data_IF_326276381126
#
_entry.id   IF_326276381126
#
_cell.length_a   1.000
_cell.length_b   1.000
_cell.length_c   1.000
_cell.angle_alpha   90.00
_cell.angle_beta   90.00
_cell.angle_gamma   90.00
#
_symmetry.space_group_name_H-M   'P 1'
#
loop_
_entity.id
_entity.type
_entity.pdbx_description
1 polymer ?
#
# COMPACT_ATOMS: atom_id res chain seq x y z
N UNK A 1 -21.67 -16.49 3.71
CA UNK A 1 -21.33 -16.79 5.58
C UNK A 1 -22.49 -16.31 6.77
N UNK A 2 -22.66 -17.14 7.70
CA UNK A 2 -23.87 -17.11 8.71
C UNK A 2 -23.48 -16.11 10.07
N UNK A 3 -24.38 -15.49 10.76
CA UNK A 3 -23.78 -14.76 11.46
C UNK A 3 -22.87 -14.60 12.31
N UNK A 4 -22.35 -15.68 12.68
CA UNK A 4 -21.60 -16.16 13.86
C UNK A 4 -19.70 -15.50 12.95
N UNK A 5 -20.15 -16.01 11.87
CA UNK A 5 -18.17 -15.82 10.82
C UNK A 5 -18.32 -14.65 10.59
N UNK A 6 -19.48 -13.82 10.21
CA UNK A 6 -19.52 -11.95 10.63
C UNK A 6 -19.14 -11.63 11.84
N UNK A 7 -19.70 -12.01 12.58
CA UNK A 7 -19.25 -11.57 14.14
C UNK A 7 -18.37 -11.75 14.53
N UNK A 8 -17.52 -12.95 14.50
CA UNK A 8 -15.99 -13.26 14.68
C UNK A 8 -14.86 -12.56 13.84
N UNK A 9 -15.33 -12.29 12.42
CA UNK A 9 -14.76 -11.74 11.67
C UNK A 9 -14.23 -9.81 12.09
N UNK A 10 -15.86 -9.63 12.02
CA UNK A 10 -15.92 -8.23 12.85
C UNK A 10 -14.86 -8.11 14.20
N UNK A 11 -14.87 -9.18 14.92
CA UNK A 11 -13.95 -9.05 16.04
C UNK A 11 -12.53 -9.05 15.92
N UNK A 12 -11.93 -10.05 15.07
CA UNK A 12 -11.12 -9.92 14.43
C UNK A 12 -10.27 -8.94 14.17
N UNK A 13 -11.13 -8.11 12.79
CA UNK A 13 -11.02 -7.11 12.37
C UNK A 13 -10.99 -5.92 13.13
N UNK A 14 -11.49 -5.63 14.37
CA UNK A 14 -11.70 -4.48 15.57
C UNK A 14 -10.21 -4.48 15.80
N UNK A 15 -9.74 -6.16 16.44
CA UNK A 15 -8.87 -5.86 17.15
C UNK A 15 -7.44 -5.59 16.34
N UNK A 16 -7.55 -5.76 14.66
CA UNK A 16 -5.95 -5.37 14.19
C UNK A 16 -6.24 -3.87 13.76
N UNK A 17 -7.39 -3.09 13.26
CA UNK A 17 -7.70 -1.92 12.54
C UNK A 17 -6.71 -1.07 13.78
N UNK A 18 -6.16 -0.94 15.00
CA UNK A 18 -5.74 0.00 15.87
C UNK A 18 -3.93 -0.43 15.20
N UNK A 19 -3.24 -1.38 15.13
CA UNK A 19 -2.15 -1.60 14.56
C UNK A 19 -1.93 -1.47 13.02
N UNK A 20 -2.97 -1.28 12.20
CA UNK A 20 -2.91 -1.03 10.47
C UNK A 20 -1.81 0.15 10.26
N UNK A 21 -0.86 0.18 9.57
CA UNK A 21 -0.40 1.10 9.16
C UNK A 21 -1.37 2.14 8.33
N UNK A 22 -1.28 3.32 8.06
CA UNK A 22 -1.97 4.37 7.28
C UNK A 22 -1.81 3.93 6.01
N UNK A 23 -2.57 5.15 5.08
CA UNK A 23 -2.72 4.33 3.37
C UNK A 23 -1.60 4.99 2.87
N UNK A 24 -0.86 6.36 3.89
CA UNK A 24 0.63 6.62 3.06
C UNK A 24 1.68 5.76 3.63
N UNK A 25 1.64 5.35 4.35
CA UNK A 25 2.77 4.36 4.98
C UNK A 25 2.59 2.79 4.00
N UNK A 26 1.44 2.42 3.81
CA UNK A 26 1.03 1.00 2.87
C UNK A 26 -0.19 1.49 2.53
N UNK A 27 0.37 1.64 0.84
CA UNK A 27 -1.04 2.22 0.51
C UNK A 27 -1.93 1.01 -0.24
N UNK A 28 -1.68 -0.43 0.36
CA UNK A 28 -3.08 -1.33 0.37
C UNK A 28 -4.11 -1.86 0.38
N UNK A 29 -5.27 -2.18 -0.64
CA UNK A 29 -6.11 -2.93 0.23
C UNK A 29 -5.87 -4.16 0.73
N UNK A 30 -6.30 -4.38 1.99
CA UNK A 30 -5.51 -5.46 2.45
C UNK A 30 -7.00 -6.50 3.04
N UNK A 31 -6.78 -7.26 2.47
CA UNK A 31 -8.11 -8.55 2.23
C UNK A 31 -7.47 -10.26 3.62
N UNK A 32 -7.91 -9.77 4.62
CA UNK A 32 -7.27 -11.37 5.14
C UNK A 32 -8.73 -11.94 5.52
N UNK A 33 -7.94 -13.62 5.47
CA UNK A 33 -9.39 -14.68 5.32
C UNK A 33 -8.96 -15.73 6.59
N UNK A 34 -9.61 -15.58 7.22
CA UNK A 34 -9.07 -16.75 8.53
C UNK A 34 -9.91 -17.92 8.34
N UNK A 35 -9.26 -19.30 7.98
CA UNK A 35 -10.00 -20.16 7.36
C UNK A 35 -10.09 -21.20 8.64
N UNK A 36 -11.37 -21.91 9.34
CA UNK A 36 -11.15 -22.59 10.53
C UNK A 36 -11.25 -23.83 10.25
N UNK A 37 -10.03 -24.49 10.10
CA UNK A 37 -9.84 -26.02 10.36
C UNK A 37 -10.52 -27.12 11.18
N UNK A 38 -10.24 -26.53 12.36
CA UNK A 38 -10.05 -27.43 13.85
C UNK A 38 -10.93 -26.57 14.69
N UNK A 39 -11.67 -26.73 15.63
CA UNK A 39 -12.09 -25.74 16.51
C UNK A 39 -12.94 -26.47 17.79
N UNK A 40 -11.89 -26.26 18.85
CA UNK A 40 -11.87 -26.62 20.44
C UNK A 40 -12.00 -25.52 21.05
N UNK A 41 -11.95 -24.11 20.97
CA UNK A 41 -11.74 -22.80 21.68
C UNK A 41 -12.07 -22.09 20.83
N UNK A 42 -11.61 -20.75 21.20
CA UNK A 42 -11.95 -19.30 20.58
C UNK A 42 -11.40 -19.40 19.53
N UNK A 43 -12.37 -19.58 17.79
CA UNK A 43 -11.81 -19.26 16.76
C UNK A 43 -11.65 -17.63 16.31
N UNK A 44 -12.34 -17.04 16.97
CA UNK A 44 -12.13 -15.55 16.99
C UNK A 44 -10.88 -14.80 17.31
N UNK A 45 -10.22 -15.69 18.75
CA UNK A 45 -8.79 -15.07 19.17
C UNK A 45 -7.71 -15.88 18.33
N UNK A 46 -8.64 -17.25 18.09
CA UNK A 46 -6.84 -17.59 16.80
C UNK A 46 -6.82 -16.80 15.54
N UNK A 47 -8.27 -16.69 14.94
CA UNK A 47 -8.13 -15.34 13.75
C UNK A 47 -7.10 -14.07 13.56
N UNK A 48 -7.01 -13.60 14.90
CA UNK A 48 -6.55 -12.63 15.37
C UNK A 48 -4.91 -13.00 15.49
N UNK A 49 -4.46 -14.03 15.94
CA UNK A 49 -3.05 -14.31 16.18
C UNK A 49 -2.29 -14.80 14.86
N UNK A 50 -3.81 -15.71 14.30
CA UNK A 50 -3.43 -15.89 12.35
C UNK A 50 -2.85 -14.85 11.85
N UNK A 51 -4.20 -13.78 11.57
CA UNK A 51 -4.33 -12.62 10.43
C UNK A 51 -3.11 -11.63 11.10
N UNK A 52 -2.66 -11.71 12.84
CA UNK A 52 -1.43 -10.28 12.87
C UNK A 52 -0.22 -11.45 12.59
N UNK A 53 -0.04 -12.74 12.47
CA UNK A 53 1.20 -12.87 11.63
C UNK A 53 1.32 -13.34 10.43
N UNK A 54 -0.20 -13.49 9.56
CA UNK A 54 -0.36 -13.21 8.10
C UNK A 54 -0.11 -11.98 7.37
N UNK A 55 -0.22 -11.12 7.98
CA UNK A 55 0.12 -9.61 8.14
C UNK A 55 1.02 -8.95 7.89
N UNK A 56 2.07 -9.73 9.06
CA UNK A 56 3.69 -9.23 8.94
C UNK A 56 4.39 -10.75 7.95
N UNK A 57 3.59 -11.66 7.71
CA UNK A 57 4.26 -12.77 6.61
C UNK A 57 3.64 -11.98 5.37
N UNK A 58 3.37 -11.29 5.12
CA UNK A 58 2.59 -10.52 3.44
C UNK A 58 3.63 -9.36 3.56
N UNK A 59 4.70 -9.02 4.72
CA UNK A 59 5.15 -7.61 4.58
C UNK A 59 4.57 -6.20 4.87
N UNK A 60 2.96 -6.56 5.50
CA UNK A 60 2.42 -5.67 5.53
C UNK A 60 3.31 -4.56 7.32
N UNK A 61 3.59 -3.42 7.52
CA UNK A 61 4.50 -2.81 8.12
C UNK A 61 2.95 -2.89 9.59
N UNK A 62 2.46 -3.84 10.32
CA UNK A 62 1.87 -3.50 11.39
C UNK A 62 2.65 -2.79 12.18
N UNK A 63 2.02 -2.02 13.30
CA UNK A 63 2.31 -0.66 14.54
C UNK A 63 3.14 -1.83 15.55
N UNK A 64 2.48 -3.09 15.44
CA UNK A 64 2.68 -3.92 16.95
C UNK A 64 2.04 -5.58 16.67
N UNK A 65 2.39 -6.50 16.60
CA UNK A 65 1.79 -7.68 16.60
C UNK A 65 0.89 -8.09 17.82
N UNK A 66 -0.70 -8.60 17.25
CA UNK A 66 -1.74 -8.66 18.18
C UNK A 66 -1.96 -10.24 18.29
N UNK A 67 -2.16 -10.58 20.03
CA UNK A 67 -2.95 -11.77 20.57
C UNK A 67 -3.69 -11.86 20.56
N UNK A 68 -5.04 -12.70 20.35
CA UNK A 68 -6.42 -12.46 21.50
C UNK A 68 -6.08 -13.84 21.91
N UNK A 69 -6.98 -14.33 23.32
CA UNK A 69 -7.41 -15.01 23.94
C UNK A 69 -8.56 -14.91 24.87
N UNK A 70 -9.25 -15.66 25.19
CA UNK A 70 -10.83 -16.17 25.94
C UNK A 70 -9.87 -16.77 27.13
N UNK A 71 -10.84 -15.80 28.52
CA UNK A 71 -11.19 -16.23 29.72
C UNK A 71 -12.56 -17.11 29.67
N UNK A 72 -13.04 -18.33 30.44
CA UNK A 72 -14.14 -18.21 31.28
C UNK A 72 -14.20 -17.99 32.62
N UNK A 73 -15.58 -18.30 33.11
CA UNK A 73 -16.17 -17.90 34.42
C UNK A 73 -17.05 -19.21 34.51
N UNK A 74 -16.43 -19.88 36.30
CA UNK A 74 -17.51 -20.77 36.68
C UNK A 74 -18.13 -20.80 38.08
N UNK A 75 -19.15 -20.03 38.42
CA UNK A 75 -19.31 -19.34 39.69
C UNK A 75 -20.27 -20.62 40.20
N UNK A 76 -20.02 -20.39 41.16
CA UNK A 76 -20.35 -22.00 42.39
C UNK A 76 -21.87 -21.11 43.34
N UNK A 77 -22.06 -21.28 44.56
CA UNK A 77 -23.42 -21.01 44.95
C UNK A 77 -23.52 -19.72 45.86
N UNK A 78 -22.53 -19.18 46.05
CA UNK A 78 -21.81 -18.07 46.65
C UNK A 78 -20.83 -16.59 45.56
N UNK A 79 -21.21 -15.59 45.56
CA UNK A 79 -20.30 -14.24 44.56
C UNK A 79 -18.89 -14.97 44.72
N UNK A 80 -18.81 -15.17 46.46
CA UNK A 80 -17.11 -15.39 46.13
C UNK A 80 -16.18 -16.49 45.85
N UNK A 81 -17.05 -17.62 45.44
CA UNK A 81 -17.10 -18.63 45.02
C UNK A 81 -17.06 -19.19 43.76
N UNK A 82 -15.85 -18.19 43.24
CA UNK A 82 -15.41 -18.39 41.57
C UNK A 82 -14.27 -18.80 41.09
N UNK A 83 -14.90 -19.31 39.76
CA UNK A 83 -12.91 -19.81 39.08
C UNK A 83 -13.02 -19.20 37.48
N UNK A 84 -11.64 -18.25 37.32
CA UNK A 84 -11.45 -18.13 36.05
C UNK A 84 -10.77 -18.97 35.55
N UNK A 85 -11.11 -19.48 34.45
CA UNK A 85 -10.63 -20.14 33.49
C UNK A 85 -9.94 -19.42 32.24
N UNK A 86 -8.86 -20.29 31.57
CA UNK A 86 -7.85 -19.42 30.88
C UNK A 86 -7.55 -20.12 29.37
N UNK A 87 -7.98 -19.62 28.09
CA UNK A 87 -8.41 -20.45 26.99
C UNK A 87 -9.29 -21.25 27.02
N UNK A 88 -10.38 -21.15 27.03
CA UNK A 88 -11.21 -21.79 26.93
C UNK A 88 -11.55 -22.72 26.47
N UNK A 89 -12.12 -24.41 26.38
CA UNK A 89 -12.47 -25.36 25.69
C UNK A 89 -13.94 -24.98 25.06
N UNK A 90 -14.55 -25.47 23.90
CA UNK A 90 -15.85 -25.33 23.74
C UNK A 90 -17.00 -25.74 24.62
N UNK A 91 -15.99 -26.71 25.80
CA UNK A 91 -17.22 -27.30 26.68
C UNK A 91 -17.39 -26.12 27.91
N UNK A 92 -16.33 -26.06 28.41
CA UNK A 92 -15.83 -24.82 29.39
C UNK A 92 -16.75 -23.46 29.04
N UNK A 93 -16.76 -22.80 27.41
CA UNK A 93 -17.57 -22.13 27.11
C UNK A 93 -19.02 -22.22 27.78
N UNK A 94 -19.56 -23.67 27.21
CA UNK A 94 -21.10 -23.93 27.00
C UNK A 94 -21.41 -24.18 28.67
N UNK A 95 -20.18 -24.70 29.64
CA UNK A 95 -20.93 -24.60 31.15
C UNK A 95 -20.89 -23.70 31.65
N UNK A 96 -19.54 -22.75 31.10
CA UNK A 96 -19.35 -21.18 32.03
C UNK A 96 -20.61 -20.41 31.83
N UNK A 97 -20.29 -19.46 32.86
CA UNK A 97 -21.21 -18.03 33.19
C UNK A 97 -20.98 -16.84 32.17
N UNK A 98 -19.51 -16.56 32.13
CA UNK A 98 -18.72 -15.59 30.99
C UNK A 98 -17.76 -16.33 30.50
N UNK A 99 -18.08 -15.67 28.91
CA UNK A 99 -17.02 -15.60 27.93
C UNK A 99 -16.28 -14.29 27.58
N UNK A 100 -15.39 -14.33 28.01
CA UNK A 100 -14.60 -13.28 27.94
C UNK A 100 -13.42 -12.70 26.80
N UNK A 101 -13.40 -12.40 25.98
CA UNK A 101 -12.53 -12.41 24.88
C UNK A 101 -11.52 -11.43 24.77
N UNK A 102 -10.23 -11.57 25.10
CA UNK A 102 -9.59 -9.86 25.11
C UNK A 102 -8.15 -10.18 23.99
N UNK A 103 -8.35 -9.23 22.96
CA UNK A 103 -7.21 -9.08 22.35
C UNK A 103 -6.48 -7.77 22.30
N UNK A 104 -5.51 -7.88 22.22
CA UNK A 104 -4.22 -6.64 22.42
C UNK A 104 -2.46 -7.10 22.07
N UNK A 105 -1.69 -5.69 21.89
CA UNK A 105 -0.56 -5.85 22.19
C UNK A 105 -0.03 -6.30 23.55
N UNK A 106 1.35 -5.94 23.14
CA UNK A 106 2.21 -5.69 24.46
C UNK A 106 1.53 -4.49 25.59
N UNK A 107 1.66 -3.22 24.57
CA UNK A 107 0.99 -1.78 25.46
C UNK A 107 0.14 -1.75 25.72
N UNK A 108 -1.24 -2.60 25.43
CA UNK A 108 -2.37 -1.95 25.70
C UNK A 108 -3.88 -3.63 25.00
N UNK A 109 -4.63 -3.21 25.05
CA UNK A 109 -5.61 -4.04 24.59
C UNK A 109 -6.28 -3.11 23.53
N UNK A 110 -6.99 -3.67 22.54
CA UNK A 110 -7.14 -3.23 20.69
C UNK A 110 -8.52 -3.45 21.07
N UNK A 111 -9.23 -4.54 21.34
CA UNK A 111 -10.87 -5.36 21.47
C UNK A 111 -10.65 -6.00 22.57
N UNK A 112 -12.02 -5.92 23.23
CA UNK A 112 -12.48 -6.94 24.07
C UNK A 112 -14.13 -7.10 23.43
N UNK A 113 -14.59 -8.55 23.66
CA UNK A 113 -16.18 -8.94 23.76
C UNK A 113 -16.23 -9.74 24.77
N UNK A 114 -17.69 -9.33 25.91
CA UNK A 114 -17.70 -10.31 26.88
C UNK A 114 -19.30 -10.74 26.76
N UNK A 115 -19.55 -12.20 26.85
CA UNK A 115 -20.63 -12.43 27.19
C UNK A 115 -20.91 -13.09 28.82
N UNK A 116 -21.89 -12.95 29.21
CA UNK A 116 -22.43 -12.72 30.26
C UNK A 116 -24.04 -13.91 30.22
N UNK A 117 -23.57 -14.78 31.44
CA UNK A 117 -25.12 -15.77 31.53
C UNK A 117 -25.40 -15.58 32.53
N UNK A 118 -25.03 -15.09 33.71
CA UNK A 118 -25.63 -14.69 34.93
C UNK A 118 -26.08 -13.21 34.84
N UNK A 119 -26.14 -12.55 36.09
CA UNK A 119 -27.06 -11.80 36.48
C UNK A 119 -26.36 -10.33 36.29
N UNK A 120 -24.62 -10.87 37.15
CA UNK A 120 -23.60 -9.76 36.68
C UNK A 120 -22.21 -10.04 37.41
N UNK A 121 -21.18 -8.90 37.38
CA UNK A 121 -20.03 -10.04 37.34
C UNK A 121 -19.33 -8.53 38.42
N UNK A 122 -18.58 -9.34 39.84
CA UNK A 122 -18.09 -8.42 40.47
C UNK A 122 -16.99 -7.47 39.75
N UNK A 123 -16.66 -6.62 40.13
CA UNK A 123 -15.60 -5.93 40.16
C UNK A 123 -14.08 -6.65 40.31
N UNK A 124 -13.99 -7.44 41.18
CA UNK A 124 -12.91 -8.63 41.42
C UNK A 124 -13.16 -9.13 40.64
N UNK A 125 -13.90 -10.26 39.98
CA UNK A 125 -14.15 -11.04 38.92
C UNK A 125 -13.14 -10.47 37.38
N UNK A 126 -13.56 -9.26 36.97
CA UNK A 126 -13.28 -8.05 35.91
C UNK A 126 -11.52 -7.80 35.93
N UNK A 127 -11.27 -7.49 37.25
CA UNK A 127 -10.17 -6.99 37.42
C UNK A 127 -9.08 -8.55 37.54
N UNK A 128 -9.79 -9.52 38.03
CA UNK A 128 -8.77 -10.75 37.45
C UNK A 128 -9.19 -11.63 36.24
N UNK A 129 -10.08 -11.71 35.24
CA UNK A 129 -10.11 -11.74 34.11
C UNK A 129 -9.19 -10.75 33.17
N UNK A 130 -8.92 -9.79 33.46
CA UNK A 130 -8.13 -8.80 32.97
C UNK A 130 -7.14 -9.03 33.07
N UNK A 131 -6.11 -9.26 34.15
CA UNK A 131 -4.93 -9.93 34.82
C UNK A 131 -4.66 -11.06 34.21
N UNK A 132 -5.68 -12.15 33.97
CA UNK A 132 -5.27 -13.47 33.52
C UNK A 132 -5.28 -13.30 32.37
N UNK A 133 -5.98 -12.74 31.37
CA UNK A 133 -5.70 -12.56 29.68
C UNK A 133 -5.16 -11.48 29.26
N UNK A 134 -4.33 -10.85 30.24
CA UNK A 134 -3.01 -9.70 29.75
C UNK A 134 -2.30 -11.14 30.01
N UNK A 135 -1.63 -12.08 30.60
CA UNK A 135 -1.01 -13.06 31.44
C UNK A 135 -0.93 -14.09 30.28
N UNK A 136 -1.67 -13.74 29.71
CA UNK A 136 -2.24 -15.30 28.30
C UNK A 136 -1.61 -14.40 27.00
N UNK A 137 -2.11 -13.49 26.91
CA UNK A 137 -1.58 -12.87 25.93
C UNK A 137 -0.55 -12.45 25.50
N UNK A 138 0.37 -12.20 26.42
CA UNK A 138 1.74 -12.00 26.40
C UNK A 138 2.25 -13.51 26.10
N UNK A 139 1.99 -14.13 27.05
CA UNK A 139 2.53 -15.58 26.51
C UNK A 139 2.53 -15.88 25.72
N UNK A 140 1.35 -15.98 24.65
CA UNK A 140 1.07 -16.63 22.65
C UNK A 140 1.98 -14.96 22.26
N UNK A 141 2.14 -14.06 22.33
CA UNK A 141 2.81 -12.99 21.61
C UNK A 141 4.65 -13.45 21.71
N UNK A 142 5.06 -13.46 23.03
CA UNK A 142 6.81 -13.94 22.91
C UNK A 142 7.23 -15.16 22.96
N UNK A 143 6.07 -15.91 23.56
CA UNK A 143 6.49 -17.89 23.70
C UNK A 143 5.90 -18.39 22.16
N UNK A 144 5.37 -18.01 21.63
CA UNK A 144 4.77 -19.03 20.08
C UNK A 144 4.97 -17.80 19.13
N UNK A 145 4.07 -16.64 19.00
CA UNK A 145 4.19 -15.97 18.04
C UNK A 145 5.32 -15.46 17.54
N UNK A 146 6.05 -14.83 18.30
CA UNK A 146 7.64 -13.92 17.97
C UNK A 146 8.55 -15.14 17.30
N UNK A 147 8.40 -16.39 17.63
CA UNK A 147 9.45 -17.53 17.59
C UNK A 147 8.81 -17.81 16.03
N UNK A 148 7.80 -17.69 15.70
CA UNK A 148 7.20 -18.07 14.39
C UNK A 148 8.17 -16.86 13.30
N UNK A 149 7.21 -15.60 13.42
CA UNK A 149 7.39 -14.32 13.08
C UNK A 149 7.84 -12.84 14.05
N UNK A 150 8.99 -12.73 14.12
CA UNK A 150 9.45 -12.26 15.17
C UNK A 150 8.94 -10.57 14.59
N UNK A 151 9.33 -9.99 13.13
CA UNK A 151 8.76 -8.71 13.00
C UNK A 151 8.28 -8.97 11.53
N UNK A 152 7.24 -7.84 10.57
CA UNK A 152 7.03 -7.75 9.54
C UNK A 152 7.91 -7.98 8.36
N UNK A 153 7.86 -8.74 7.24
CA UNK A 153 8.72 -8.53 6.47
C UNK A 153 9.15 -7.21 5.71
N UNK A 154 10.25 -7.17 5.10
CA UNK A 154 10.66 -5.95 4.91
C UNK A 154 10.28 -5.50 3.11
N UNK A 155 9.34 -6.50 2.91
CA UNK A 155 9.00 -6.38 1.23
C UNK A 155 8.11 -7.40 1.21
N UNK A 156 7.21 -7.16 0.11
CA UNK A 156 5.77 -7.82 -0.19
C UNK A 156 6.19 -8.82 -1.26
N UNK A 157 5.61 -9.87 -1.12
CA UNK A 157 5.67 -11.11 -1.85
C UNK A 157 6.07 -10.76 -3.19
N UNK A 158 6.97 -12.05 -4.11
CA UNK A 158 7.10 -11.27 -5.86
C UNK A 158 6.16 -10.93 -6.47
N UNK A 159 4.80 -11.97 -5.91
CA UNK A 159 3.70 -11.53 -7.06
C UNK A 159 2.59 -10.86 -6.34
N UNK A 160 2.57 -9.97 -5.45
CA UNK A 160 2.24 -8.79 -4.57
C UNK A 160 2.07 -7.93 -5.85
N UNK A 161 1.62 -7.01 -6.19
CA UNK A 161 1.38 -5.86 -6.92
C UNK A 161 2.24 -5.35 -6.17
N UNK A 162 3.34 -4.16 -6.35
CA UNK A 162 3.71 -3.11 -5.63
C UNK A 162 3.38 -1.95 -6.41
N UNK A 163 2.97 -0.93 -5.13
CA UNK A 163 2.20 0.30 -5.20
C UNK A 163 3.73 1.70 -4.79
N UNK A 164 4.18 2.56 -5.79
CA UNK A 164 4.61 3.63 -5.67
C UNK A 164 3.93 5.09 -5.96
N UNK A 165 3.42 5.80 -4.60
CA UNK A 165 3.53 7.55 -4.83
C UNK A 165 3.89 8.44 -5.05
N UNK A 166 3.61 8.87 -6.09
CA UNK A 166 4.19 10.92 -5.84
C UNK A 166 3.15 11.34 -5.48
N UNK A 167 3.50 12.75 -5.29
CA UNK A 167 2.61 13.91 -4.94
C UNK A 167 2.83 15.15 -6.40
N UNK A 168 2.02 15.45 -7.20
CA UNK A 168 2.32 16.28 -8.14
C UNK A 168 0.81 17.14 -7.56
N UNK A 169 1.26 18.69 -8.60
CA UNK A 169 1.01 20.06 -8.34
C UNK A 169 -0.60 19.94 -9.28
N UNK A 170 -1.99 19.95 -8.31
CA UNK A 170 -3.38 19.49 -8.98
C UNK A 170 -3.93 20.35 -10.11
N UNK A 171 -3.15 21.65 -10.37
CA UNK A 171 -3.22 22.20 -11.68
C UNK A 171 -2.91 21.55 -12.79
N UNK A 172 -2.10 20.84 -12.64
CA UNK A 172 -1.20 19.93 -13.11
C UNK A 172 -1.86 18.34 -13.66
N UNK A 173 -2.71 18.39 -12.97
CA UNK A 173 -3.93 16.74 -13.32
C UNK A 173 -3.96 16.61 -14.46
N UNK A 174 -4.87 17.87 -14.88
CA UNK A 174 -5.37 17.81 -16.77
C UNK A 174 -3.80 17.63 -17.68
N UNK A 175 -2.65 17.73 -17.60
CA UNK A 175 -1.82 17.29 -18.32
C UNK A 175 -1.40 16.20 -18.27
N UNK A 176 -1.28 15.33 -17.03
CA UNK A 176 -0.99 13.53 -16.88
C UNK A 176 -2.03 13.15 -17.62
N UNK A 177 -3.32 13.65 -17.32
CA UNK A 177 -4.29 12.52 -17.82
C UNK A 177 -4.46 13.05 -18.84
N UNK A 178 -4.62 14.12 -19.93
CA UNK A 178 -4.16 14.49 -20.95
C UNK A 178 -6.00 14.58 -21.88
N UNK A 179 -6.51 14.85 -22.80
CA UNK A 179 -7.60 14.79 -23.38
C UNK A 179 -8.48 13.64 -23.49
N UNK A 180 -9.40 13.82 -22.77
CA UNK A 180 -10.18 12.13 -22.59
C UNK A 180 -9.41 11.46 -22.23
N UNK A 181 -8.47 11.56 -21.10
CA UNK A 181 -7.64 10.25 -20.61
C UNK A 181 -6.11 9.83 -21.71
N UNK A 182 -5.77 10.30 -22.61
CA UNK A 182 -4.90 10.24 -23.61
C UNK A 182 -3.70 9.49 -23.51
N UNK A 183 -3.45 10.53 -22.57
CA UNK A 183 -1.95 10.53 -21.85
C UNK A 183 -1.86 9.54 -20.83
N UNK A 184 -2.28 9.31 -20.26
CA UNK A 184 -2.68 8.61 -18.84
C UNK A 184 -2.85 6.83 -19.40
N UNK A 185 -3.91 7.03 -20.73
CA UNK A 185 -3.99 5.90 -21.24
C UNK A 185 -2.23 4.92 -22.36
N UNK A 186 -1.62 5.95 -22.78
CA UNK A 186 -0.86 5.55 -23.50
C UNK A 186 0.57 5.22 -22.21
N UNK A 187 0.71 5.53 -21.42
CA UNK A 187 1.69 5.59 -19.96
C UNK A 187 1.16 3.90 -19.89
N UNK A 188 -0.31 3.54 -19.48
CA UNK A 188 -0.65 2.52 -19.17
C UNK A 188 -0.11 1.26 -20.23
N UNK A 189 -0.89 1.61 -21.57
CA UNK A 189 -0.74 0.91 -22.54
C UNK A 189 1.23 0.73 -22.78
N UNK A 190 1.97 1.57 -22.50
CA UNK A 190 3.71 1.54 -22.29
C UNK A 190 3.86 0.20 -21.54
N UNK A 191 3.69 0.66 -20.50
CA UNK A 191 4.37 0.50 -18.81
C UNK A 191 3.52 -0.43 -18.31
N UNK A 192 2.27 -1.10 -18.68
CA UNK A 192 1.12 -2.44 -18.47
C UNK A 192 1.13 -2.45 -17.39
N UNK A 193 1.25 -1.00 -16.31
CA UNK A 193 1.13 -0.86 -15.15
C UNK A 193 -0.51 0.05 -14.58
N UNK A 194 -1.07 0.15 -13.87
CA UNK A 194 -2.28 0.73 -13.52
C UNK A 194 -1.75 2.05 -12.50
N UNK A 195 -2.41 3.09 -13.45
CA UNK A 195 -2.33 4.44 -12.53
C UNK A 195 -3.42 5.37 -12.11
N UNK A 196 -3.48 5.39 -11.01
CA UNK A 196 -4.55 6.14 -10.36
C UNK A 196 -4.36 7.68 -9.78
N UNK A 197 -4.65 8.79 -9.82
CA UNK A 197 -5.10 9.95 -9.52
C UNK A 197 -6.09 10.56 -8.79
N UNK A 198 -5.80 10.98 -7.64
CA UNK A 198 -6.60 11.76 -6.80
C UNK A 198 -6.87 13.00 -6.92
N UNK A 199 -7.98 14.09 -6.97
CA UNK A 199 -8.20 14.82 -7.06
C UNK A 199 -6.97 15.99 -6.15
N UNK A 200 -6.46 15.76 -5.01
CA UNK A 200 -5.57 16.24 -4.24
C UNK A 200 -4.18 16.33 -5.07
N UNK A 201 -3.98 15.62 -6.01
CA UNK A 201 -2.49 15.40 -6.83
C UNK A 201 -1.74 13.96 -6.44
N UNK A 202 -2.41 13.43 -5.24
CA UNK A 202 -2.07 12.17 -5.21
C UNK A 202 -2.04 11.11 -5.96
N UNK A 203 -0.72 10.87 -6.78
CA UNK A 203 -0.53 9.56 -7.90
C UNK A 203 0.05 8.42 -7.29
N UNK A 204 -0.73 7.37 -7.59
CA UNK A 204 -0.27 5.57 -7.11
C UNK A 204 -0.15 5.16 -8.83
N UNK A 205 1.16 4.61 -8.67
CA UNK A 205 0.99 3.09 -10.02
C UNK A 205 1.65 2.08 -9.22
N UNK A 206 0.93 1.07 -9.72
CA UNK A 206 0.96 -0.29 -9.23
C UNK A 206 1.20 -1.45 -10.61
N UNK A 207 2.05 -2.01 -9.85
CA UNK A 207 2.07 -3.01 -10.79
C UNK A 207 3.35 -4.25 -10.75
N UNK A 208 3.70 -5.11 -11.04
CA UNK A 208 4.41 -6.60 -10.79
C UNK A 208 5.83 -6.07 -11.09
N UNK A 209 6.01 -5.49 -11.90
CA UNK A 209 7.38 -5.59 -12.51
C UNK A 209 8.00 -4.09 -11.97
N UNK A 210 8.88 -3.73 -11.06
CA UNK A 210 9.49 -2.69 -10.41
C UNK A 210 10.44 -1.74 -11.78
N UNK A 211 10.94 -1.98 -12.92
CA UNK A 211 11.35 -1.19 -14.13
C UNK A 211 10.06 -0.53 -14.88
N UNK A 212 8.90 -1.31 -14.98
CA UNK A 212 7.90 -0.99 -15.30
C UNK A 212 7.64 0.23 -14.92
N UNK A 213 7.28 0.74 -13.28
CA UNK A 213 6.63 1.06 -12.52
C UNK A 213 7.42 2.57 -12.04
N UNK A 214 8.74 2.10 -11.98
CA UNK A 214 9.64 3.31 -12.27
C UNK A 214 10.00 4.02 -13.22
N UNK A 215 9.99 3.21 -14.88
CA UNK A 215 9.21 3.89 -15.54
C UNK A 215 8.32 4.97 -15.88
N UNK A 216 6.57 4.81 -15.36
CA UNK A 216 6.02 5.12 -15.11
C UNK A 216 5.80 6.41 -15.30
N UNK A 217 6.63 6.35 -13.65
CA UNK A 217 6.64 7.30 -12.76
C UNK A 217 7.52 8.54 -13.05
N UNK A 218 8.92 8.17 -13.74
CA UNK A 218 9.39 8.98 -14.53
C UNK A 218 8.65 9.67 -15.94
N UNK A 219 8.01 8.78 -16.33
CA UNK A 219 6.94 9.72 -17.35
C UNK A 219 6.10 10.57 -16.97
N UNK A 220 5.23 10.31 -15.59
CA UNK A 220 4.13 11.31 -14.98
C UNK A 220 5.38 12.66 -14.47
N UNK A 221 6.37 12.12 -13.46
CA UNK A 221 7.48 13.31 -13.55
C UNK A 221 7.91 14.39 -14.13
N UNK A 222 8.30 13.84 -15.68
CA UNK A 222 8.59 14.84 -16.95
C UNK A 222 7.35 15.41 -17.15
N UNK A 223 6.20 15.17 -17.51
CA UNK A 223 4.95 15.62 -17.89
C UNK A 223 4.78 16.83 -17.07
N UNK A 224 4.74 16.63 -15.12
CA UNK A 224 4.62 17.52 -14.47
C UNK A 224 5.92 18.44 -14.18
N UNK A 225 6.88 18.71 -14.41
CA UNK A 225 7.51 19.02 -14.38
C UNK A 225 7.87 20.45 -15.20
N UNK A 226 8.23 21.50 -14.67
CA UNK A 226 8.42 22.79 -15.37
C UNK A 226 9.93 22.84 -16.12
N UNK A 227 9.37 22.82 -17.47
CA UNK A 227 10.53 22.76 -18.61
C UNK A 227 11.30 23.85 -17.96
N UNK A 228 12.57 24.46 -17.34
CA UNK A 228 13.45 24.62 -16.55
C UNK A 228 14.85 24.64 -18.29
N UNK A 229 15.14 25.95 -18.69
CA UNK A 229 16.41 25.51 -19.38
C UNK A 229 17.74 24.68 -19.08
N UNK A 230 18.25 23.52 -19.32
CA UNK A 230 19.39 22.65 -18.97
C UNK A 230 19.07 21.31 -18.86
N UNK A 231 17.63 21.13 -18.62
CA UNK A 231 17.97 19.49 -18.41
C UNK A 231 17.54 18.48 -19.77
N UNK A 232 18.27 17.68 -19.63
CA UNK A 232 18.46 16.29 -20.71
C UNK A 232 17.07 15.30 -20.65
N UNK A 233 16.51 15.16 -21.61
CA UNK A 233 15.27 14.36 -21.82
C UNK A 233 15.77 13.45 -22.98
N UNK A 234 15.38 12.56 -23.06
CA UNK A 234 15.26 11.17 -24.01
C UNK A 234 13.85 11.50 -25.11
N UNK A 235 13.88 11.46 -26.48
CA UNK A 235 12.52 11.23 -26.96
C UNK A 235 12.96 10.55 -28.21
N UNK A 236 11.72 10.47 -29.17
CA UNK A 236 11.57 9.96 -30.34
C UNK A 236 11.26 11.21 -31.59
N UNK A 237 11.46 10.96 -32.20
CA UNK A 237 11.69 12.06 -33.70
C UNK A 237 10.16 11.55 -34.14
N UNK A 238 9.21 12.18 -33.85
CA UNK A 238 7.54 12.13 -34.73
C UNK A 238 7.55 12.59 -35.69
N UNK A 239 8.26 14.06 -36.42
CA UNK A 239 8.07 14.50 -37.33
C UNK A 239 9.21 15.55 -37.28
N UNK A 240 9.51 15.57 -38.73
CA UNK A 240 10.26 16.31 -39.57
C UNK A 240 10.09 17.25 -40.68
N UNK A 241 10.98 18.50 -40.50
CA UNK A 241 10.48 19.86 -41.52
C UNK A 241 11.66 20.32 -41.66
N UNK A 242 11.59 20.81 -42.63
CA UNK A 242 12.74 21.87 -43.41
C UNK A 242 13.85 22.65 -42.32
N UNK A 243 12.96 22.91 -41.52
CA UNK A 243 13.36 24.30 -40.00
C UNK A 243 14.10 23.43 -38.96
N UNK A 244 13.33 22.10 -38.73
CA UNK A 244 13.46 21.44 -37.78
C UNK A 244 12.74 20.18 -37.41
N UNK A 245 13.22 19.30 -36.38
CA UNK A 245 12.75 18.27 -36.16
C UNK A 245 12.11 18.27 -34.67
N UNK A 246 10.61 17.51 -34.87
CA UNK A 246 9.59 17.19 -33.60
C UNK A 246 10.27 16.38 -32.84
N UNK A 247 10.39 16.52 -31.67
CA UNK A 247 10.80 15.07 -30.66
C UNK A 247 9.70 15.01 -29.76
N UNK A 248 9.01 13.47 -29.48
CA UNK A 248 8.60 13.54 -28.76
C UNK A 248 9.53 12.62 -27.67
N UNK A 249 9.15 13.47 -26.70
CA UNK A 249 9.84 13.14 -25.08
C UNK A 249 8.89 12.36 -23.83
N UNK A 250 7.78 12.76 -23.94
CA UNK A 250 6.61 11.92 -23.39
C UNK A 250 5.66 12.19 -23.77
N UNK A 251 4.65 11.49 -23.67
CA UNK A 251 3.04 11.41 -24.04
C UNK A 251 2.78 12.49 -24.20
N UNK A 252 2.17 12.56 -25.63
CA UNK A 252 1.12 14.38 -25.87
C UNK A 252 2.14 15.60 -25.23
N UNK A 253 3.70 15.15 -25.32
CA UNK A 253 4.32 16.61 -25.43
C UNK A 253 5.23 16.75 -26.25
N UNK A 254 5.56 17.10 -27.00
CA UNK A 254 6.22 17.09 -28.21
C UNK A 254 6.94 19.11 -28.02
N UNK A 255 8.58 18.38 -28.57
CA UNK A 255 9.53 19.66 -28.11
C UNK A 255 9.92 19.78 -30.05
N UNK A 256 10.84 20.93 -29.96
CA UNK A 256 11.19 21.10 -31.36
C UNK A 256 12.83 21.53 -31.34
N UNK A 257 13.53 20.86 -32.29
CA UNK A 257 15.55 21.42 -32.27
C UNK A 257 15.29 22.01 -33.66
N UNK A 258 15.80 23.10 -33.70
CA UNK A 258 15.97 23.85 -34.69
C UNK A 258 16.86 23.49 -35.45
N UNK A 259 17.35 22.91 -37.10
CA UNK A 259 18.28 22.79 -37.73
C UNK A 259 19.53 23.38 -37.33
N UNK A 260 19.62 24.61 -36.46
CA UNK A 260 21.00 25.26 -36.29
C UNK A 260 21.66 24.15 -35.40
N UNK A 261 20.49 23.47 -34.19
CA UNK A 261 20.96 23.23 -32.38
C UNK A 261 20.94 21.60 -32.76
N UNK A 262 20.93 21.04 -33.91
CA UNK A 262 20.65 19.40 -34.12
C UNK A 262 22.34 19.12 -34.03
N UNK A 263 23.61 19.81 -34.53
CA UNK A 263 24.93 19.03 -34.62
C UNK A 263 25.74 20.40 -34.92
N UNK A 264 27.03 20.19 -33.91
CA UNK A 264 28.07 21.33 -34.36
C UNK A 264 28.29 21.69 -35.57
N UNK A 265 28.37 21.01 -36.80
CA UNK A 265 28.46 20.68 -38.23
C UNK A 265 27.68 21.37 -39.30
N UNK A 266 28.21 22.22 -40.30
CA UNK A 266 26.81 22.67 -40.73
C UNK A 266 25.88 21.91 -41.74
N UNK A 267 24.84 21.21 -40.98
CA UNK A 267 23.70 20.29 -42.13
C UNK A 267 22.86 21.14 -42.74
N UNK A 268 22.70 20.88 -44.61
CA UNK A 268 21.86 21.33 -45.41
C UNK A 268 20.34 20.85 -45.35
N UNK A 269 20.38 19.73 -44.73
CA UNK A 269 19.01 18.95 -44.39
C UNK A 269 18.89 18.18 -42.78
N UNK A 270 17.86 18.49 -42.12
CA UNK A 270 18.11 17.66 -41.12
C UNK A 270 17.86 16.21 -41.21
N UNK A 271 16.88 15.51 -42.39
CA UNK A 271 16.84 14.40 -42.89
C UNK A 271 18.52 13.82 -43.00
N UNK A 272 19.37 14.66 -43.49
CA UNK A 272 21.19 14.08 -43.55
C UNK A 272 21.55 13.51 -42.09
N UNK A 273 20.91 13.23 -41.01
CA UNK A 273 21.06 13.48 -39.34
C UNK A 273 20.26 12.81 -38.15
N UNK A 274 19.10 12.88 -38.82
CA UNK A 274 17.84 12.08 -38.25
C UNK A 274 16.92 11.56 -38.93
N UNK A 275 16.28 10.64 -38.68
CA UNK A 275 15.68 9.79 -39.37
C UNK A 275 14.20 9.88 -38.46
N UNK A 276 12.89 10.16 -39.10
CA UNK A 276 11.54 9.28 -38.59
C UNK A 276 11.30 8.28 -37.19
N UNK A 277 11.73 8.26 -36.12
CA UNK A 277 11.42 7.24 -35.15
C UNK A 277 12.65 6.86 -34.00
N UNK A 278 13.74 7.88 -34.68
CA UNK A 278 15.39 7.78 -34.10
C UNK A 278 14.87 7.99 -32.43
N UNK A 279 15.83 7.70 -31.68
CA UNK A 279 16.00 7.76 -30.08
C UNK A 279 16.72 8.50 -30.05
N UNK A 280 17.03 9.74 -29.58
CA UNK A 280 17.54 10.70 -29.34
C UNK A 280 17.96 11.28 -27.92
N UNK A 281 18.72 11.73 -27.60
CA UNK A 281 19.12 12.86 -26.41
C UNK A 281 19.12 14.38 -26.43
N UNK A 282 17.96 14.68 -25.65
CA UNK A 282 18.41 16.47 -26.12
C UNK A 282 17.92 17.31 -24.80
N UNK A 283 18.83 18.63 -24.88
CA UNK A 283 18.77 19.67 -24.11
C UNK A 283 17.59 20.48 -23.95
N UNK A 284 16.80 20.47 -22.48
CA UNK A 284 15.74 21.86 -23.33
C UNK A 284 16.53 23.02 -23.09
N UNK A 285 16.24 23.96 -23.73
CA UNK A 285 16.86 25.72 -23.86
C UNK A 285 15.49 26.38 -23.14
N UNK A 286 14.45 25.79 -22.60
CA UNK A 286 13.40 26.79 -22.45
C UNK A 286 11.89 26.60 -23.44
N UNK A 287 11.00 27.92 -23.13
CA UNK A 287 10.06 27.97 -23.52
C UNK A 287 10.28 29.13 -24.72
N UNK A 288 9.95 29.00 -25.96
CA UNK A 288 9.35 29.92 -27.51
C UNK A 288 8.74 30.76 -27.08
N UNK A 289 8.34 32.17 -27.48
CA UNK A 289 7.75 32.87 -27.19
C UNK A 289 6.50 32.06 -27.86
N UNK A 290 5.90 31.35 -28.17
CA UNK A 290 5.08 30.62 -28.76
C UNK A 290 4.26 29.76 -27.53
N UNK A 291 5.50 29.81 -26.49
CA UNK A 291 5.03 28.69 -25.34
C UNK A 291 5.47 27.03 -25.96
N UNK A 292 6.34 26.87 -27.00
CA UNK A 292 6.56 25.77 -27.34
C UNK A 292 7.87 25.30 -26.98
N UNK A 293 8.55 24.02 -25.84
CA UNK A 293 9.72 24.20 -25.59
C UNK A 293 10.58 23.82 -27.02
N UNK A 294 11.87 24.51 -26.86
CA UNK A 294 12.47 24.29 -27.60
C UNK A 294 14.09 23.70 -27.30
N UNK A 295 14.26 22.33 -27.97
CA UNK A 295 15.95 21.81 -27.39
C UNK A 295 16.54 21.67 -28.55
N UNK A 296 17.97 21.48 -27.98
CA UNK A 296 19.40 21.57 -28.38
C UNK A 296 19.82 19.85 -28.44
N UNK A 297 20.58 19.27 -29.17
CA UNK A 297 21.50 18.45 -29.56
C UNK A 297 22.56 18.46 -29.46
N UNK A 298 22.86 19.67 -29.56
CA UNK A 298 24.41 20.32 -29.82
C UNK A 298 24.85 20.35 -28.33
N UNK A 299 24.09 20.64 -27.86
CA UNK A 299 24.21 21.67 -26.23
C UNK A 299 23.96 20.12 -24.86
N UNK A 300 24.04 19.41 -25.37
CA UNK A 300 24.18 17.87 -24.92
C UNK A 300 25.41 17.25 -24.29
N UNK A 301 25.89 17.65 -22.54
CA UNK A 301 27.15 17.21 -22.61
C UNK A 301 27.26 15.75 -22.49
N UNK A 302 28.53 15.24 -23.58
CA UNK A 302 29.09 14.22 -23.48
C UNK A 302 29.12 13.24 -22.36
#
# INVERSE_FOLDING_TARGET
PGRREIGHGALAERALIPVLPTEEEFPYAIRTVSETFESNGSTSQASVCASSLSLMAAGVPIKKPVAGISCGLVTGETDDDYIVLTDIQGLEDFFGDMDFKVAGTRDGITAIQMDIKIHGLTRQIIEEAIARTRKARLYILDEVMAKAIAEPRPEVGPYAPKIRQMRIDPAKIGDVVGQRGKTINAIIDQTGVKIDISDDGAVSVCGVDAEAMDRAMKLIEIIVTDFEAGQVFEGTVVSIKEFGAFIEFAPGKEGMVHISKISKERIKRVEDVLTLGDKVKVVCLGKDKLGRISFSMKDVAE
#
